data_IF_616380371507
#
_entry.id   IF_616380371507
#
_cell.length_a   1.000
_cell.length_b   1.000
_cell.length_c   1.000
_cell.angle_alpha   90.00
_cell.angle_beta   90.00
_cell.angle_gamma   90.00
#
_symmetry.space_group_name_H-M   'P 1'
#
loop_
_entity.id
_entity.type
_entity.pdbx_description
1 polymer ?
#
# COMPACT_ATOMS: atom_id res chain seq x y z
N UNK A 1 -12.87 -11.17 3.34
CA UNK A 1 -13.91 -10.49 1.58
C UNK A 1 -13.20 -9.62 1.44
N UNK A 2 -13.04 -8.07 2.29
CA UNK A 2 -12.58 -6.91 1.92
C UNK A 2 -11.25 -7.07 2.06
N UNK A 3 -10.29 -7.87 2.74
CA UNK A 3 -9.18 -8.35 2.61
C UNK A 3 -8.35 -8.74 1.27
N UNK A 4 -8.91 -9.68 0.63
CA UNK A 4 -8.78 -10.24 -0.45
C UNK A 4 -9.02 -9.33 -1.92
N UNK A 5 -10.23 -8.74 -1.27
CA UNK A 5 -10.40 -7.51 -2.75
C UNK A 5 -9.16 -6.64 -2.53
N UNK A 6 -8.89 -6.17 -1.39
CA UNK A 6 -7.76 -5.09 -1.55
C UNK A 6 -6.13 -5.57 -2.00
N UNK A 7 -6.43 -7.01 -1.32
CA UNK A 7 -4.95 -8.00 -1.72
C UNK A 7 -5.07 -8.01 -2.95
N UNK A 8 -6.10 -8.07 -4.12
CA UNK A 8 -6.02 -8.20 -5.35
C UNK A 8 -6.11 -7.23 -6.18
N UNK A 9 -6.19 -5.93 -5.72
CA UNK A 9 -6.59 -4.71 -6.16
C UNK A 9 -5.50 -3.32 -5.72
N UNK A 10 -4.89 -3.85 -4.38
CA UNK A 10 -3.94 -2.68 -4.12
C UNK A 10 -2.77 -1.88 -5.04
N UNK A 11 -2.27 -2.18 -6.07
CA UNK A 11 -1.31 -1.89 -7.42
C UNK A 11 -2.11 -1.01 -8.07
N UNK A 12 -3.92 -1.10 -7.76
CA UNK A 12 -4.35 -0.21 -9.05
C UNK A 12 -4.61 1.65 -7.99
N UNK A 13 -3.84 2.29 -8.86
CA UNK A 13 -3.58 3.71 -7.53
C UNK A 13 -4.70 4.60 -7.60
N UNK A 14 -6.07 4.00 -8.55
CA UNK A 14 -7.54 4.53 -8.71
C UNK A 14 -8.52 3.71 -7.32
N UNK A 15 -7.60 2.91 -6.68
CA UNK A 15 -8.71 2.12 -5.43
C UNK A 15 -9.03 2.69 -4.60
N UNK A 16 -10.30 3.10 -4.15
CA UNK A 16 -10.93 3.64 -3.28
C UNK A 16 -11.76 3.05 -2.25
N UNK A 17 -12.33 3.69 -0.73
CA UNK A 17 -13.26 3.23 -0.19
C UNK A 17 -14.55 3.03 -0.96
N UNK A 18 -15.11 3.71 -2.26
CA UNK A 18 -16.02 3.38 -2.29
C UNK A 18 -16.29 1.92 -3.54
N UNK A 19 -15.40 1.90 -4.25
CA UNK A 19 -15.15 0.89 -5.01
C UNK A 19 -15.46 -0.38 -4.11
N UNK A 20 -14.65 -0.63 -2.92
CA UNK A 20 -14.48 -1.60 -2.39
C UNK A 20 -16.25 -1.70 -1.63
N UNK A 21 -16.90 -0.71 -1.08
CA UNK A 21 -18.10 -0.72 -0.38
C UNK A 21 -18.96 -1.33 -1.73
N UNK A 22 -19.11 -0.84 -2.41
CA UNK A 22 -20.20 -1.27 -3.92
C UNK A 22 -19.83 -2.89 -4.16
N UNK A 23 -18.42 -3.18 -4.37
CA UNK A 23 -18.11 -4.46 -4.36
C UNK A 23 -19.06 -5.40 -3.23
N UNK A 24 -18.93 -5.28 -1.72
CA UNK A 24 -18.84 -5.79 -1.18
C UNK A 24 -21.02 -5.75 -0.66
N UNK A 25 -21.51 -4.82 -1.80
CA UNK A 25 -22.27 -4.48 -1.01
C UNK A 25 -23.28 -3.95 0.26
N UNK A 26 -22.46 -3.27 1.40
CA UNK A 26 -22.39 -2.81 2.35
C UNK A 26 -21.80 -1.41 2.50
N UNK A 27 -22.64 -0.57 3.68
CA UNK A 27 -22.65 0.92 3.80
C UNK A 27 -21.00 1.00 4.27
N UNK A 28 -20.74 2.50 4.06
CA UNK A 28 -19.93 2.79 4.75
C UNK A 28 -19.89 2.50 6.74
N UNK A 29 -20.38 3.26 7.22
CA UNK A 29 -20.38 3.08 8.62
C UNK A 29 -20.40 1.36 9.07
N UNK A 30 -20.94 0.37 8.99
CA UNK A 30 -20.76 -1.17 8.82
C UNK A 30 -19.37 -1.58 8.68
N UNK A 31 -18.94 -0.77 6.96
CA UNK A 31 -17.76 -1.40 6.89
C UNK A 31 -16.09 -1.04 7.61
N UNK A 32 -16.19 0.56 8.08
CA UNK A 32 -15.58 1.15 8.39
C UNK A 32 -15.54 0.30 10.53
N UNK A 33 -16.58 -0.16 10.75
CA UNK A 33 -16.30 -0.88 12.13
C UNK A 33 -15.95 -2.15 12.31
N UNK A 34 -16.26 -2.61 11.47
CA UNK A 34 -16.39 -4.37 11.17
C UNK A 34 -15.05 -4.57 10.43
N UNK A 35 -14.43 -3.74 9.40
CA UNK A 35 -13.09 -3.44 8.77
C UNK A 35 -11.68 -3.21 10.27
N UNK A 36 -11.97 -2.26 11.34
CA UNK A 36 -10.97 -1.92 11.98
C UNK A 36 -10.98 -2.92 12.81
N UNK A 37 -12.04 -3.90 13.48
CA UNK A 37 -12.56 -4.85 14.52
C UNK A 37 -11.69 -5.73 13.97
N UNK A 38 -12.05 -5.99 12.58
CA UNK A 38 -11.07 -7.35 12.11
C UNK A 38 -9.54 -7.42 11.92
N UNK A 39 -8.85 -5.77 11.51
CA UNK A 39 -7.54 -5.67 11.28
C UNK A 39 -7.14 -4.97 11.77
N UNK A 40 -7.29 -4.53 13.02
CA UNK A 40 -7.02 -3.51 13.88
C UNK A 40 -6.76 -1.91 13.07
N UNK A 41 -6.91 -1.44 11.91
CA UNK A 41 -6.84 -0.73 10.94
C UNK A 41 -7.88 -0.21 10.39
N UNK A 42 -7.39 1.06 10.05
CA UNK A 42 -8.76 1.69 9.06
C UNK A 42 -8.52 1.49 7.34
N UNK A 43 -9.30 1.44 6.61
CA UNK A 43 -9.24 1.21 5.21
C UNK A 43 -7.80 1.72 4.64
N UNK A 44 -8.01 2.90 4.73
CA UNK A 44 -6.63 3.35 4.28
C UNK A 44 -5.21 3.36 5.03
N UNK A 45 -5.40 3.02 6.05
CA UNK A 45 -4.05 2.80 7.00
C UNK A 45 -3.47 1.49 6.60
N UNK A 46 -4.78 -0.26 6.24
CA UNK A 46 -4.44 -1.12 5.97
C UNK A 46 -3.83 -0.76 4.39
N UNK A 47 -4.73 -0.06 3.36
CA UNK A 47 -4.16 -0.30 1.97
C UNK A 47 -2.85 0.60 1.57
N UNK A 48 -2.22 1.38 2.69
CA UNK A 48 -1.07 2.24 2.59
C UNK A 48 -0.12 1.18 2.84
N UNK A 49 -0.33 0.54 4.48
CA UNK A 49 0.60 -0.25 4.64
C UNK A 49 1.01 -1.63 3.54
N UNK A 50 0.11 -1.89 3.27
CA UNK A 50 0.15 -3.43 2.47
C UNK A 50 0.98 -2.72 0.90
N UNK A 51 0.53 -1.72 0.37
CA UNK A 51 1.65 -1.08 -0.45
C UNK A 51 3.03 -1.00 0.18
N UNK A 52 3.37 -0.46 1.25
CA UNK A 52 4.59 -0.14 1.35
C UNK A 52 5.35 -1.69 1.77
N UNK A 53 4.83 -2.40 2.51
CA UNK A 53 5.25 -3.93 2.44
C UNK A 53 5.76 -4.78 1.14
N UNK A 54 5.21 -4.10 0.05
CA UNK A 54 4.76 -4.44 -1.39
C UNK A 54 6.30 -3.66 -1.98
N UNK A 55 6.25 -2.34 -1.59
CA UNK A 55 7.45 -2.44 -2.06
C UNK A 55 8.90 -2.38 -1.90
N UNK A 56 8.51 -2.58 0.12
CA UNK A 56 9.72 -3.19 0.27
C UNK A 56 10.71 -4.46 -0.15
N UNK A 57 9.70 -5.27 -0.76
CA UNK A 57 9.86 -6.64 -1.78
C UNK A 57 10.43 -6.13 -2.56
N UNK A 58 9.92 -5.36 -3.41
CA UNK A 58 10.92 -4.73 -4.54
C UNK A 58 11.96 -4.44 -4.61
N UNK A 59 11.83 -3.69 -3.49
CA UNK A 59 13.52 -2.78 -3.21
C UNK A 59 14.63 -4.25 -3.17
N UNK A 60 14.00 -4.98 -2.18
CA UNK A 60 14.91 -5.77 -1.48
C UNK A 60 15.17 -6.86 -2.95
N UNK A 61 14.31 -7.40 -3.22
CA UNK A 61 14.31 -8.61 -4.45
C UNK A 61 14.39 -8.40 -5.88
N UNK A 62 14.41 -6.72 -6.27
CA UNK A 62 14.92 -6.30 -7.63
C UNK A 62 15.55 -4.83 -8.16
N UNK A 63 15.94 -4.69 -8.90
CA UNK A 63 16.37 -3.83 -9.37
C UNK A 63 15.69 -2.69 -10.27
N UNK A 64 14.36 -2.49 -9.93
CA UNK A 64 13.53 -1.82 -10.07
C UNK A 64 14.00 -0.60 -10.06
N UNK A 65 13.93 0.60 -10.41
CA UNK A 65 13.80 2.29 -9.88
C UNK A 65 12.35 2.09 -9.12
N UNK A 66 12.56 3.61 -8.38
CA UNK A 66 11.49 4.26 -7.71
C UNK A 66 10.65 4.33 -8.67
N UNK A 67 10.44 4.79 -9.54
CA UNK A 67 9.25 5.28 -9.94
C UNK A 67 8.72 4.44 -10.79
N UNK A 68 9.04 3.12 -11.21
CA UNK A 68 8.60 1.70 -11.58
C UNK A 68 7.95 1.09 -10.41
N UNK A 69 8.44 0.85 -9.23
CA UNK A 69 8.09 0.33 -7.92
C UNK A 69 6.47 1.12 -7.54
N UNK A 70 6.79 2.66 -7.38
CA UNK A 70 5.65 3.13 -7.41
C UNK A 70 4.19 2.91 -7.83
N UNK A 71 4.72 2.76 -9.31
CA UNK A 71 3.50 2.54 -10.39
C UNK A 71 2.99 1.13 -9.88
N UNK A 72 4.00 -0.16 -9.78
CA UNK A 72 3.34 -1.49 -9.96
C UNK A 72 2.73 -1.57 -8.30
N UNK A 73 2.98 -0.80 -7.38
CA UNK A 73 2.22 -0.59 -5.87
C UNK A 73 0.79 0.32 -5.61
N UNK A 74 0.79 0.59 -6.88
CA UNK A 74 -0.16 1.45 -6.97
C UNK A 74 -0.62 2.96 -6.37
N UNK A 75 0.71 3.61 -6.67
CA UNK A 75 1.11 4.92 -6.37
C UNK A 75 1.23 5.89 -7.68
N UNK A 76 0.19 6.78 -7.89
CA UNK A 76 0.09 7.58 -9.40
C UNK A 76 1.51 8.47 -9.41
N UNK A 77 1.74 8.94 -8.36
CA UNK A 77 2.77 10.05 -8.30
C UNK A 77 4.02 9.67 -7.10
N UNK A 78 4.96 9.44 -7.97
CA UNK A 78 6.60 8.61 -7.40
C UNK A 78 7.24 9.41 -6.23
N UNK A 79 6.86 10.74 -6.37
CA UNK A 79 7.36 11.66 -5.75
C UNK A 79 6.67 11.73 -4.35
N UNK A 80 5.20 11.37 -4.58
CA UNK A 80 4.61 10.93 -2.92
C UNK A 80 4.95 10.15 -2.68
N UNK A 81 5.01 8.87 -3.61
CA UNK A 81 5.18 7.53 -3.24
C UNK A 81 6.66 7.45 -1.79
N UNK A 82 7.48 8.42 -2.42
CA UNK A 82 8.93 8.39 -1.46
C UNK A 82 8.64 9.18 -0.32
N UNK A 83 8.01 9.95 -0.54
CA UNK A 83 7.85 10.89 0.55
C UNK A 83 7.27 10.32 1.58
N UNK A 84 6.12 9.22 1.26
CA UNK A 84 5.54 8.53 1.70
C UNK A 84 6.12 7.28 2.78
N UNK A 85 6.96 6.57 1.88
CA UNK A 85 7.81 5.34 1.98
C UNK A 85 8.96 6.06 3.51
N UNK A 86 9.46 7.56 3.25
CA UNK A 86 10.49 8.22 4.41
C UNK A 86 9.71 8.11 5.61
N UNK A 87 8.87 9.03 5.35
CA UNK A 87 7.87 9.19 6.40
C UNK A 87 7.63 7.49 7.22
N UNK A 88 7.52 6.48 6.55
CA UNK A 88 6.68 5.02 7.58
C UNK A 88 8.27 4.79 8.00
N UNK A 89 9.07 4.30 7.44
CA UNK A 89 10.45 4.15 6.91
C UNK A 89 11.61 4.77 7.93
N UNK A 90 11.50 6.17 7.90
CA UNK A 90 12.40 6.91 8.30
C UNK A 90 13.97 6.82 6.99
N UNK A 91 13.36 6.40 6.37
CA UNK A 91 14.13 6.01 5.11
C UNK A 91 13.65 6.45 3.75
N UNK A 92 14.44 6.92 3.04
CA UNK A 92 14.05 7.07 1.44
C UNK A 92 14.26 5.43 0.66
N UNK A 93 13.30 5.46 -0.75
CA UNK A 93 13.16 3.97 -1.17
C UNK A 93 14.89 3.48 -1.25
N UNK A 94 15.78 4.76 -1.96
CA UNK A 94 17.17 4.40 -2.49
C UNK A 94 18.02 4.31 -1.06
N UNK A 95 17.28 4.44 0.23
CA UNK A 95 18.63 4.39 1.36
C UNK A 95 18.36 2.91 1.81
N UNK A 96 16.99 2.24 1.69
CA UNK A 96 15.98 1.42 2.36
C UNK A 96 17.00 0.07 1.28
N UNK A 97 16.89 0.85 -0.02
CA UNK A 97 17.71 -0.84 -0.92
C UNK A 97 19.11 -0.83 -0.77
N UNK A 98 19.55 0.03 -0.22
CA UNK A 98 20.78 0.84 -0.03
C UNK A 98 21.64 -0.36 1.64
N UNK A 99 20.57 0.24 2.31
CA UNK A 99 20.85 -0.48 3.66
C UNK A 99 20.41 -2.09 3.60
N UNK A 100 19.39 -2.85 2.40
CA UNK A 100 19.20 -4.62 2.50
C UNK A 100 20.86 -5.14 2.02
N UNK A 101 20.89 -4.12 1.15
CA UNK A 101 21.76 -4.76 0.09
C UNK A 101 23.50 -4.58 1.33
N UNK A 102 23.22 -4.29 2.26
CA UNK A 102 24.82 -4.03 2.85
C UNK A 102 24.81 -5.57 4.00
N UNK A 103 23.28 -6.13 4.13
CA UNK A 103 23.27 -7.23 5.09
C UNK A 103 23.86 -8.73 4.11
#
# INVERSE_FOLDING_TARGET
>A
LAVAYINEHYADCDLKLPDVLEHLGVSRSYFSTVFKEKTGQSFVEYLTNLRMEKAKEYLRETGLCTYEIAERIGFADPHYFSLSFRRRTGMTPKQYREAETKQ
#
